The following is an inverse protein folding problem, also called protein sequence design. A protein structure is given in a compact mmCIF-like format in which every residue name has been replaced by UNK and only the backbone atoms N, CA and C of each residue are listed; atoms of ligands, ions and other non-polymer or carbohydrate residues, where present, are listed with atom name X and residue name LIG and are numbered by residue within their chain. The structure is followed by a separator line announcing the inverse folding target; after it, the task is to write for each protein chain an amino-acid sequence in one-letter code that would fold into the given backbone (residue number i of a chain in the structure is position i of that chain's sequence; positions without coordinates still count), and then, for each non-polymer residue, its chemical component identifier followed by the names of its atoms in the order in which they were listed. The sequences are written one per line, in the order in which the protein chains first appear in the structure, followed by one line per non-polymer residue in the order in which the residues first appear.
data_IF_143639249739
#
_entry.id   IF_143639249739
#
_cell.length_a   1.000
_cell.length_b   1.000
_cell.length_c   1.000
_cell.angle_alpha   90.00
_cell.angle_beta   90.00
_cell.angle_gamma   90.00
#
_symmetry.space_group_name_H-M   'P 1'
#
loop_
_entity.id
_entity.type
_entity.pdbx_description
1 polymer ?
#
# COMPACT_ATOMS: atom_id res chain seq x y z
N UNK A 1 20.29 -5.20 12.23
CA UNK A 1 20.37 -6.50 10.74
C UNK A 1 19.40 -6.07 9.50
N UNK A 2 20.36 -7.07 8.51
CA UNK A 2 19.38 -7.12 7.50
C UNK A 2 18.10 -7.07 7.23
N UNK A 3 17.03 -6.92 6.52
CA UNK A 3 15.26 -6.72 6.63
C UNK A 3 14.71 -8.28 6.04
N UNK A 4 14.20 -8.38 7.29
CA UNK A 4 13.85 -10.03 6.44
C UNK A 4 13.16 -9.77 5.73
N UNK A 5 13.10 -10.97 4.60
CA UNK A 5 13.05 -11.68 2.66
C UNK A 5 11.57 -10.80 3.59
N UNK A 6 10.56 -11.70 4.41
CA UNK A 6 9.43 -11.29 4.53
C UNK A 6 8.18 -9.55 4.43
N UNK A 7 9.18 -9.54 5.35
CA UNK A 7 9.13 -7.58 5.12
C UNK A 7 9.57 -6.85 3.10
N UNK A 8 10.50 -7.38 3.25
CA UNK A 8 10.43 -6.89 1.55
C UNK A 8 9.64 -7.64 0.65
N UNK A 9 9.32 -8.75 0.85
CA UNK A 9 7.71 -9.23 0.22
C UNK A 9 6.52 -8.71 0.26
N UNK A 10 6.41 -8.61 1.98
CA UNK A 10 5.10 -7.37 1.52
C UNK A 10 5.36 -5.82 1.08
N UNK A 11 6.19 -5.53 0.97
CA UNK A 11 6.44 -4.23 0.26
C UNK A 11 6.37 -4.09 -0.92
N UNK A 12 6.74 -5.75 -1.88
CA UNK A 12 6.38 -6.22 -3.00
C UNK A 12 5.11 -6.35 -3.79
N UNK A 13 4.53 -6.42 -2.66
CA UNK A 13 2.79 -6.74 -2.39
C UNK A 13 2.23 -5.24 -2.14
N UNK A 14 2.37 -4.47 -1.41
CA UNK A 14 1.95 -2.93 -1.29
C UNK A 14 2.65 -2.36 -2.62
N UNK A 15 3.63 -2.44 -2.87
CA UNK A 15 3.77 -1.83 -4.31
C UNK A 15 3.10 -2.36 -5.62
N UNK A 16 2.52 -3.73 -5.91
CA UNK A 16 1.90 -3.88 -6.70
C UNK A 16 0.13 -3.85 -6.67
N UNK A 17 -0.28 -3.74 -5.02
CA UNK A 17 -1.72 -3.33 -4.91
C UNK A 17 -1.80 -2.02 -5.03
N UNK A 18 -0.62 -0.95 -5.00
CA UNK A 18 -0.56 0.66 -4.70
C UNK A 18 -0.38 0.79 -6.24
N UNK A 19 0.02 0.28 -7.51
CA UNK A 19 0.33 0.68 -8.64
C UNK A 19 -1.29 0.56 -9.08
N UNK A 20 -1.77 -0.59 -8.86
CA UNK A 20 -3.06 -1.26 -9.75
C UNK A 20 -4.49 -0.19 -8.95
N UNK A 21 -4.35 0.25 -7.66
CA UNK A 21 -4.97 1.27 -7.21
C UNK A 21 -4.57 2.75 -7.51
N UNK A 22 -3.32 3.02 -7.66
CA UNK A 22 -3.28 4.07 -8.26
C UNK A 22 -4.04 4.45 -9.96
N UNK A 23 -3.51 3.51 -10.81
CA UNK A 23 -4.02 3.61 -11.84
C UNK A 23 -5.40 3.56 -12.05
N UNK A 24 -6.12 3.03 -11.13
CA UNK A 24 -7.78 2.83 -10.89
C UNK A 24 -8.25 4.41 -10.70
N UNK A 25 -7.41 4.45 -9.57
CA UNK A 25 -7.74 6.22 -8.93
C UNK A 25 -7.75 7.19 -9.92
N UNK A 26 -6.43 7.55 -10.81
CA UNK A 26 -6.12 8.17 -11.61
C UNK A 26 -7.39 7.63 -13.20
N UNK A 27 -7.40 6.73 -13.17
CA UNK A 27 -8.75 6.39 -14.17
C UNK A 27 -9.79 7.06 -14.06
N UNK A 28 -10.32 6.98 -12.77
CA UNK A 28 -11.93 7.46 -12.32
C UNK A 28 -11.81 9.11 -12.48
N UNK A 29 -10.53 9.95 -11.80
CA UNK A 29 -10.34 11.20 -11.91
C UNK A 29 -10.54 11.45 -12.80
N UNK A 30 -10.19 10.94 -14.25
CA UNK A 30 -10.22 11.57 -15.91
C UNK A 30 -11.49 11.20 -16.41
N UNK A 31 -12.09 10.10 -15.74
CA UNK A 31 -13.35 9.85 -16.58
C UNK A 31 -14.32 10.63 -15.86
N UNK A 32 -14.30 11.16 -14.50
CA UNK A 32 -15.42 12.32 -13.89
C UNK A 32 -14.72 13.85 -13.63
N UNK A 33 -13.46 13.61 -14.20
CA UNK A 33 -13.22 15.14 -14.05
C UNK A 33 -14.45 16.43 -14.75
N UNK A 34 -14.60 15.99 -15.63
CA UNK A 34 -16.00 16.86 -16.57
C UNK A 34 -17.18 17.00 -15.73
N UNK A 35 -17.20 16.01 -14.71
CA UNK A 35 -18.41 16.26 -14.37
C UNK A 35 -18.77 16.75 -12.55
N UNK A 36 -17.47 17.34 -12.43
CA UNK A 36 -16.75 17.93 -10.92
C UNK A 36 -17.00 16.64 -9.82
N UNK A 37 -17.47 15.51 -10.13
CA UNK A 37 -16.95 14.20 -9.33
C UNK A 37 -15.76 13.76 -8.94
N UNK A 38 -15.03 14.21 -10.05
CA UNK A 38 -13.31 14.00 -10.56
C UNK A 38 -12.74 14.38 -9.26
N UNK A 39 -12.71 15.44 -8.47
CA UNK A 39 -12.39 16.33 -7.28
C UNK A 39 -12.21 15.21 -6.82
N UNK A 40 -13.70 14.11 -6.06
CA UNK A 40 -13.17 13.02 -5.02
C UNK A 40 -12.77 12.23 -5.27
N UNK A 41 -12.18 11.59 -6.47
CA UNK A 41 -11.24 10.60 -6.71
C UNK A 41 -9.71 11.24 -6.39
N UNK A 42 -9.36 11.99 -5.96
CA UNK A 42 -8.27 12.46 -6.22
C UNK A 42 -7.75 12.04 -4.26
N UNK A 43 -8.20 12.17 -3.69
CA UNK A 43 -7.92 11.55 -2.01
C UNK A 43 -7.67 10.10 -2.32
N UNK A 44 -8.58 8.56 -3.38
CA UNK A 44 -8.04 7.69 -3.49
C UNK A 44 -6.76 7.65 -4.72
N UNK A 45 -6.17 8.55 -5.45
CA UNK A 45 -5.04 8.25 -5.75
C UNK A 45 -4.10 9.00 -5.27
N UNK A 46 -4.21 9.87 -3.91
CA UNK A 46 -3.00 10.49 -2.87
C UNK A 46 -3.36 9.11 -2.07
N UNK A 47 -4.00 8.31 -1.75
CA UNK A 47 -3.71 6.96 -0.63
C UNK A 47 -2.69 6.07 -1.48
N UNK A 48 -3.31 5.95 -2.63
CA UNK A 48 -2.30 4.90 -3.88
C UNK A 48 -0.93 5.45 -3.66
N UNK A 49 -0.55 6.78 -3.68
CA UNK A 49 0.71 7.35 -4.00
C UNK A 49 1.26 7.11 -2.57
N UNK A 50 0.76 7.56 -1.51
CA UNK A 50 1.51 7.14 -0.21
C UNK A 50 1.73 5.69 0.02
N UNK A 51 0.98 4.64 -0.81
CA UNK A 51 1.18 3.14 -0.28
C UNK A 51 2.47 3.02 -1.48
N UNK A 52 2.68 3.48 -2.90
CA UNK A 52 3.51 3.11 -3.52
C UNK A 52 4.74 3.73 -2.77
N UNK A 53 4.96 4.93 -2.72
CA UNK A 53 6.22 5.21 -1.45
C UNK A 53 6.17 4.41 -0.50
N UNK A 54 5.87 3.99 0.51
CA UNK A 54 5.75 3.12 1.28
C UNK A 54 6.38 1.72 1.08
N UNK A 55 5.54 1.56 -0.17
CA UNK A 55 6.46 0.14 -0.54
C UNK A 55 7.58 -0.29 -1.22
N UNK A 56 7.96 1.20 -1.69
CA UNK A 56 9.28 1.51 -1.88
C UNK A 56 10.50 1.52 -1.08
N UNK A 57 9.76 1.91 0.12
CA UNK A 57 11.12 2.35 1.32
C UNK A 57 10.98 1.11 1.82
N UNK A 58 10.23 0.21 2.20
CA UNK A 58 9.87 -1.12 2.13
C UNK A 58 10.98 -2.10 1.46
N UNK A 59 10.95 -2.10 0.40
CA UNK A 59 11.56 -2.89 -0.69
C UNK A 59 13.40 -2.49 -0.12
N UNK A 60 13.24 -1.10 -0.55
CA UNK A 60 14.69 -0.45 0.22
C UNK A 60 15.28 -1.28 1.51
N UNK A 61 14.53 -1.66 1.84
CA UNK A 61 14.67 -2.06 3.78
C UNK A 61 14.55 -0.92 4.82
N UNK A 62 14.03 0.48 4.39
CA UNK A 62 14.47 1.08 5.45
C UNK A 62 12.61 0.73 6.66
N UNK A 63 13.00 0.84 7.48
CA UNK A 63 11.82 0.50 8.45
C UNK A 63 10.58 1.60 8.69
N UNK A 64 9.74 0.69 8.92
CA UNK A 64 8.37 2.08 8.07
C UNK A 64 7.09 1.39 9.29
N UNK A 65 7.09 1.74 10.47
CA UNK A 65 6.14 1.37 11.75
C UNK A 65 4.79 1.79 11.34
N UNK A 66 4.47 2.30 10.03
CA UNK A 66 3.05 3.22 9.58
C UNK A 66 2.66 2.44 8.53
N UNK A 67 3.74 1.22 7.98
CA UNK A 67 3.43 0.07 6.74
C UNK A 67 2.24 -0.68 6.92
N UNK A 68 2.11 -1.12 7.99
CA UNK A 68 0.94 -1.77 8.55
C UNK A 68 -0.73 -1.37 8.08
N UNK A 69 -0.68 0.14 8.77
CA UNK A 69 -1.81 1.23 8.64
C UNK A 69 -1.98 1.32 6.96
N UNK A 70 -0.58 1.72 6.34
CA UNK A 70 -0.76 1.66 4.87
C UNK A 70 -1.42 0.86 4.18
N UNK A 71 -1.39 -0.67 4.42
CA UNK A 71 -1.86 -1.46 3.81
C UNK A 71 -3.34 -1.65 4.18
N UNK A 72 -3.49 -1.35 5.36
CA UNK A 72 -4.99 -1.35 5.62
C UNK A 72 -6.02 -0.47 4.64
N UNK A 73 -5.10 1.22 4.68
CA UNK A 73 -5.86 2.23 3.79
C UNK A 73 -6.05 1.03 2.36
N UNK A 74 -4.47 0.86 2.01
CA UNK A 74 -5.11 0.24 0.53
C UNK A 74 -5.87 -0.74 0.50
N UNK A 75 -6.33 -1.91 1.18
CA UNK A 75 -7.69 -2.21 1.05
C UNK A 75 -8.86 -1.48 1.24
N UNK A 76 -8.61 -0.65 1.81
CA UNK A 76 -10.08 0.10 2.45
C UNK A 76 -10.05 1.03 0.92
N UNK A 77 -8.82 1.42 0.29
CA UNK A 77 -8.95 2.27 -1.29
C UNK A 77 -9.52 1.31 -2.53
N UNK A 78 -9.09 0.13 -2.24
CA UNK A 78 -8.99 -1.14 -2.93
C UNK A 78 -10.69 -1.83 -3.13
N UNK A 79 -11.38 -1.15 -2.17
CA UNK A 79 -12.37 -1.35 -1.90
C UNK A 79 -13.68 -0.48 -2.52
N UNK A 80 -13.15 0.91 -2.29
CA UNK A 80 -13.53 2.11 -3.06
C UNK A 80 -13.59 2.23 -4.42
N UNK A 81 -12.48 1.90 -4.82
CA UNK A 81 -11.77 1.89 -6.82
C UNK A 81 -12.78 0.33 -7.02
N UNK A 82 -13.11 -0.78 -5.83
CA UNK A 82 -13.79 -1.76 -6.96
C UNK A 82 -12.63 -2.78 -7.72
N UNK A 83 -11.24 -2.40 -6.72
CA UNK A 83 -10.21 -3.18 -6.87
C UNK A 83 -10.35 -4.39 -6.67
N UNK A 84 -10.82 -5.30 -7.09
CA UNK A 84 -10.35 -6.55 -6.20
C UNK A 84 -8.81 -7.42 -6.43
N UNK A 85 -8.19 -7.26 -7.03
CA UNK A 85 -6.59 -7.35 -7.64
C UNK A 85 -5.85 -6.84 -6.59
N UNK A 86 -6.20 -5.18 -6.66
CA UNK A 86 -5.08 -4.24 -5.44
C UNK A 86 -5.84 -4.83 -4.45
N UNK A 87 -6.46 -5.39 -3.68
CA UNK A 87 -7.55 -5.30 -2.30
C UNK A 87 -6.55 -6.62 -1.99
N UNK A 88 -6.54 -7.42 -2.82
CA UNK A 88 -5.32 -8.92 -3.09
C UNK A 88 -4.57 -8.56 -2.04
N UNK A 89 -3.73 -8.49 -3.37
CA UNK A 89 -2.74 -7.75 -3.11
C UNK A 89 -2.19 -6.99 -1.62
N UNK A 90 -3.10 -6.42 -1.12
CA UNK A 90 -2.77 -5.16 0.37
C UNK A 90 -3.00 -6.28 1.08
N UNK A 91 -4.33 -7.32 1.39
CA UNK A 91 -4.51 -8.56 1.91
C UNK A 91 -2.85 -9.13 2.11
N UNK A 92 -2.48 -9.94 1.13
CA UNK A 92 -1.06 -10.62 1.14
C UNK A 92 0.29 -10.16 1.74
N UNK A 93 0.23 -8.52 2.09
CA UNK A 93 0.84 -7.36 2.44
C UNK A 93 0.93 -7.31 3.41
N UNK A 94 -0.44 -6.94 4.42
CA UNK A 94 -0.43 -7.40 5.62
C UNK A 94 -0.36 -8.24 6.10
N UNK A 95 -0.92 -9.66 5.69
CA UNK A 95 -0.36 -11.10 6.66
C UNK A 95 1.05 -10.90 6.70
N UNK A 96 1.70 -10.68 5.72
CA UNK A 96 3.48 -10.45 5.52
C UNK A 96 4.11 -9.89 6.82
N UNK A 97 2.91 -8.67 6.81
CA UNK A 97 3.54 -7.33 7.96
C UNK A 97 3.26 -8.01 9.37
N UNK A 98 2.02 -8.78 9.55
CA UNK A 98 1.87 -9.28 10.71
C UNK A 98 2.66 -10.55 11.36
N UNK A 99 3.51 -11.13 10.51
CA UNK A 99 4.69 -12.08 11.16
C UNK A 99 4.79 -11.52 12.16
N UNK A 100 5.47 -12.24 13.41
CA UNK A 100 5.71 -12.08 14.86
C UNK A 100 7.82 -11.52 14.57
N UNK A 101 8.21 -12.05 13.43
CA UNK A 101 9.80 -11.83 13.26
C UNK A 101 9.50 -10.32 12.62
N UNK A 102 8.68 -9.75 11.84
CA UNK A 102 8.50 -8.88 10.96
C UNK A 102 8.38 -7.51 11.81
N UNK A 103 7.22 -7.17 12.59
CA UNK A 103 6.81 -6.96 13.65
C UNK A 103 8.13 -6.80 14.62
N UNK A 104 8.56 -7.33 15.39
CA UNK A 104 9.83 -7.82 16.55
C UNK A 104 10.76 -6.40 15.28
N UNK A 105 11.19 -6.98 14.36
CA UNK A 105 12.00 -6.20 13.74
C UNK A 105 11.66 -4.45 13.01
N UNK A 106 10.64 -4.34 12.62
CA UNK A 106 9.72 -3.31 12.68
C UNK A 106 10.04 -2.16 14.09
N UNK A 107 9.93 -2.74 15.17
CA UNK A 107 9.59 -2.33 16.57
C UNK A 107 10.76 -1.97 17.11
N UNK A 108 11.88 -2.92 17.30
CA UNK A 108 13.08 -2.93 17.71
C UNK A 108 14.43 -2.11 16.82
N UNK A 109 14.54 -0.74 17.41
CA UNK A 109 15.53 -0.06 16.61
C UNK A 109 17.06 -0.32 16.93
N UNK A 110 17.19 -1.37 17.58
CA UNK A 110 18.34 -1.97 18.08
C UNK A 110 18.84 -2.96 17.26
N UNK A 111 17.81 -4.17 17.27
CA UNK A 111 18.45 -5.37 16.41
C UNK A 111 19.13 -5.47 15.29
#
# INVERSE_FOLDING_TARGET
MDAPNDYKTAGIFMLIGGVMNFLIAIMWVFIFIWLCIGVCWIIPAGIALAELIMGIMIVQGNRQPSAMYVAILGIVNGVMLFNMWGMIMEILAVVWLTKPEVQEWMQDPTA
#
